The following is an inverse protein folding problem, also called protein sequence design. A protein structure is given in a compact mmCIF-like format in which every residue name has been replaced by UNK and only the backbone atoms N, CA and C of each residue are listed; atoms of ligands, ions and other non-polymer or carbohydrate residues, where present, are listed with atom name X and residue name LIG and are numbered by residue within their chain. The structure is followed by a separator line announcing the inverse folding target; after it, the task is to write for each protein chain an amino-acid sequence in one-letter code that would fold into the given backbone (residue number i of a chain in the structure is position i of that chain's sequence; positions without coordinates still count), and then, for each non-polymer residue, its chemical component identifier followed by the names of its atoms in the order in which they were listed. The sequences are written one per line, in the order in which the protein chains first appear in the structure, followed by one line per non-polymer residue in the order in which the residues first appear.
data_IF_818193927666
#
_entry.id   IF_818193927666
#
_cell.length_a   1.000
_cell.length_b   1.000
_cell.length_c   1.000
_cell.angle_alpha   90.00
_cell.angle_beta   90.00
_cell.angle_gamma   90.00
#
_symmetry.space_group_name_H-M   'P 1'
#
loop_
_entity.id
_entity.type
_entity.pdbx_description
1 polymer ?
#
# COMPACT_ATOMS: atom_id res chain seq x y z
N UNK A 1 -18.38 9.97 5.85
CA UNK A 1 -20.01 9.67 5.94
C UNK A 1 -19.36 8.09 5.10
N UNK A 2 -19.78 6.87 5.53
CA UNK A 2 -19.63 5.63 4.80
C UNK A 2 -21.28 4.90 4.55
N UNK A 3 -20.83 3.91 3.52
CA UNK A 3 -22.06 3.29 3.28
C UNK A 3 -21.74 1.66 3.74
N UNK A 4 -23.42 1.29 4.85
CA UNK A 4 -23.11 0.24 5.16
C UNK A 4 -24.14 -0.98 4.00
N UNK A 5 -23.65 -1.83 3.04
CA UNK A 5 -24.71 -2.17 2.53
C UNK A 5 -25.36 -3.28 2.98
N UNK A 6 -26.71 -4.14 3.75
CA UNK A 6 -27.21 -4.96 4.27
C UNK A 6 -27.75 -5.81 3.02
N UNK A 7 -27.35 -5.97 2.06
CA UNK A 7 -27.76 -6.93 1.15
C UNK A 7 -28.89 -5.70 -0.20
N UNK A 8 -30.37 -6.01 0.80
CA UNK A 8 -31.49 -5.76 0.40
C UNK A 8 -31.71 -4.09 0.83
N UNK A 9 -30.77 -3.43 1.01
CA UNK A 9 -30.91 -1.80 1.08
C UNK A 9 -29.26 -1.10 2.12
N UNK A 10 -29.09 0.28 1.49
CA UNK A 10 -28.47 0.35 2.28
C UNK A 10 -28.29 1.96 3.55
N UNK A 11 -27.09 1.38 4.07
CA UNK A 11 -27.24 2.94 5.36
C UNK A 11 -26.66 3.59 5.41
N UNK A 12 -26.72 4.87 5.02
CA UNK A 12 -25.78 5.95 5.09
C UNK A 12 -25.66 6.23 6.55
N UNK A 13 -24.21 6.44 7.16
CA UNK A 13 -23.72 6.23 8.35
C UNK A 13 -22.97 7.59 8.40
N UNK A 14 -22.98 8.36 9.44
CA UNK A 14 -21.68 9.52 9.85
C UNK A 14 -21.15 9.18 10.78
N UNK A 15 -19.66 9.43 10.70
CA UNK A 15 -17.83 9.30 11.22
C UNK A 15 -17.84 10.52 12.02
N UNK A 16 -17.26 11.01 13.04
CA UNK A 16 -16.01 11.71 13.59
C UNK A 16 -15.20 11.67 13.29
N UNK A 17 -14.16 12.58 13.09
CA UNK A 17 -12.75 12.67 12.23
C UNK A 17 -11.97 11.71 12.88
N UNK A 18 -12.29 10.90 13.86
CA UNK A 18 -11.29 9.77 14.47
C UNK A 18 -12.14 8.60 13.98
N UNK A 19 -12.60 8.63 13.12
CA UNK A 19 -13.56 7.43 12.29
C UNK A 19 -14.95 6.22 13.71
N UNK A 20 -14.84 6.84 14.69
CA UNK A 20 -15.69 6.79 15.53
C UNK A 20 -17.24 6.85 14.88
N UNK A 21 -18.18 5.72 15.09
CA UNK A 21 -19.42 6.32 15.08
C UNK A 21 -20.11 6.70 15.88
N UNK A 22 -21.10 8.13 15.50
CA UNK A 22 -22.06 8.98 16.23
C UNK A 22 -22.47 8.34 17.07
N UNK A 23 -22.06 7.89 18.54
CA UNK A 23 -22.48 7.02 19.45
C UNK A 23 -22.37 7.84 20.69
N UNK A 24 -22.39 8.59 20.93
CA UNK A 24 -22.52 9.34 22.45
C UNK A 24 -21.00 9.08 22.88
N UNK A 25 -19.68 8.47 21.66
CA UNK A 25 -18.24 8.17 22.45
C UNK A 25 -18.51 6.73 23.39
N UNK A 26 -19.21 6.30 22.68
CA UNK A 26 -19.23 4.66 23.24
C UNK A 26 -18.25 3.66 22.23
N UNK A 27 -17.41 2.91 22.57
CA UNK A 27 -16.74 2.32 21.06
C UNK A 27 -18.02 1.39 20.63
N UNK A 28 -18.31 1.30 19.03
CA UNK A 28 -19.48 0.64 18.69
C UNK A 28 -19.04 0.04 17.49
N UNK A 29 -19.71 -1.35 17.24
CA UNK A 29 -19.21 -2.21 16.10
C UNK A 29 -19.09 -1.69 14.75
N UNK A 30 -19.28 -0.18 14.44
CA UNK A 30 -19.52 0.17 13.48
C UNK A 30 -18.42 1.29 13.24
N UNK A 31 -17.53 1.54 14.48
CA UNK A 31 -16.30 2.31 14.27
C UNK A 31 -15.32 1.92 13.42
N UNK A 32 -14.93 2.88 12.35
CA UNK A 32 -14.18 2.46 11.23
C UNK A 32 -12.48 1.97 11.90
N UNK A 33 -12.42 0.98 11.89
CA UNK A 33 -10.78 0.19 11.95
C UNK A 33 -10.19 0.45 10.22
N UNK A 34 -8.74 0.92 10.20
CA UNK A 34 -8.20 0.33 9.18
C UNK A 34 -6.58 -0.72 9.41
N UNK A 35 -7.38 -2.07 9.00
CA UNK A 35 -6.32 -2.94 9.28
C UNK A 35 -5.29 -2.50 8.65
N UNK A 36 -4.13 -2.39 9.37
CA UNK A 36 -3.36 -2.58 8.34
C UNK A 36 -2.49 -4.09 7.67
N UNK A 37 -2.54 -4.16 6.48
CA UNK A 37 -2.28 -5.43 6.21
C UNK A 37 -0.90 -5.49 5.28
N UNK A 38 0.41 -6.29 6.45
CA UNK A 38 1.59 -6.56 6.16
C UNK A 38 2.07 -7.07 4.65
N UNK A 39 2.59 -6.19 4.12
CA UNK A 39 3.14 -6.56 2.79
C UNK A 39 4.26 -6.68 2.07
N UNK A 40 5.15 -7.36 1.66
CA UNK A 40 6.16 -7.53 1.09
C UNK A 40 6.39 -7.67 -0.66
N UNK A 41 7.60 -7.47 -0.88
CA UNK A 41 8.08 -7.89 -2.28
C UNK A 41 9.38 -6.78 -2.38
N UNK A 42 10.00 -7.23 -3.68
CA UNK A 42 11.01 -6.90 -4.43
C UNK A 42 10.82 -5.98 -5.30
N UNK A 43 11.86 -4.68 -5.55
CA UNK A 43 11.98 -3.81 -5.99
C UNK A 43 13.24 -3.62 -6.61
N UNK A 44 13.51 -2.98 -8.11
CA UNK A 44 14.54 -2.86 -8.80
C UNK A 44 15.51 -1.29 -8.38
N UNK A 45 16.11 -1.18 -7.98
CA UNK A 45 16.67 0.41 -7.87
C UNK A 45 17.35 0.87 -8.73
N UNK A 46 16.77 1.52 -9.28
CA UNK A 46 18.14 2.28 -10.49
C UNK A 46 18.19 3.80 -10.54
N UNK A 47 19.73 4.27 -10.83
CA UNK A 47 20.00 6.00 -10.67
C UNK A 47 19.88 6.26 -12.22
N UNK A 48 19.15 7.44 -12.13
CA UNK A 48 19.27 8.24 -13.43
C UNK A 48 20.58 9.09 -13.29
N UNK A 49 21.28 8.70 -14.31
CA UNK A 49 22.56 9.52 -14.29
C UNK A 49 22.68 10.89 -14.25
N UNK A 50 21.83 11.58 -14.68
CA UNK A 50 21.56 12.99 -14.96
C UNK A 50 20.92 13.55 -14.07
N UNK A 51 20.33 13.10 -12.98
CA UNK A 51 19.74 13.31 -11.72
C UNK A 51 20.43 13.44 -10.20
N UNK A 52 21.09 12.04 -10.56
CA UNK A 52 21.49 11.08 -9.33
C UNK A 52 20.25 10.56 -8.48
N UNK A 53 19.26 10.71 -9.03
CA UNK A 53 17.45 10.25 -8.34
C UNK A 53 17.81 9.37 -8.46
N UNK A 54 17.56 8.46 -7.08
CA UNK A 54 17.49 6.69 -7.37
C UNK A 54 15.64 6.61 -7.70
N UNK A 55 15.61 5.73 -7.99
CA UNK A 55 13.89 5.47 -8.35
C UNK A 55 13.91 4.09 -8.39
N UNK A 56 12.53 3.91 -8.29
CA UNK A 56 12.00 2.46 -8.46
C UNK A 56 10.79 2.17 -8.85
N UNK A 57 10.05 1.41 -9.76
CA UNK A 57 9.18 1.28 -11.33
C UNK A 57 8.28 0.31 -10.82
N UNK A 58 8.19 -0.98 -10.14
CA UNK A 58 7.74 -1.83 -10.03
C UNK A 58 7.95 -2.88 -8.59
N UNK A 59 6.70 -3.52 -7.95
CA UNK A 59 7.01 -4.02 -6.99
C UNK A 59 6.95 -5.74 -7.55
N UNK A 60 7.78 -6.76 -7.26
CA UNK A 60 7.46 -8.08 -7.68
C UNK A 60 7.35 -8.70 -6.63
N UNK A 61 6.88 -10.11 -6.76
CA UNK A 61 6.67 -10.88 -5.64
C UNK A 61 7.98 -11.69 -5.20
N UNK A 62 8.96 -12.33 -6.12
CA UNK A 62 10.07 -12.76 -5.90
C UNK A 62 11.10 -11.76 -6.51
N UNK A 63 12.64 -12.26 -6.26
CA UNK A 63 13.69 -11.54 -6.30
C UNK A 63 14.03 -12.29 -7.86
N UNK A 64 14.04 -13.22 -8.42
CA UNK A 64 14.13 -14.01 -9.44
C UNK A 64 12.97 -12.82 -10.64
N UNK A 65 12.04 -12.91 -10.61
CA UNK A 65 11.00 -12.20 -11.01
C UNK A 65 10.98 -10.99 -11.62
N UNK A 66 11.96 -10.01 -10.23
CA UNK A 66 12.28 -8.65 -10.29
C UNK A 66 13.77 -8.55 -11.20
N UNK A 67 14.78 -9.54 -11.33
CA UNK A 67 15.97 -10.00 -12.00
C UNK A 67 15.59 -10.44 -13.89
N UNK A 68 14.42 -10.91 -13.85
CA UNK A 68 14.50 -11.59 -15.29
C UNK A 68 13.53 -10.16 -16.04
N UNK A 69 12.80 -9.17 -15.11
CA UNK A 69 12.45 -8.13 -15.95
C UNK A 69 13.55 -6.94 -16.15
N UNK A 70 14.51 -7.11 -15.21
CA UNK A 70 15.62 -6.04 -14.95
C UNK A 70 16.70 -6.30 -16.07
N UNK A 71 17.50 -5.14 -17.00
CA UNK A 71 18.92 -5.41 -17.29
C UNK A 71 19.87 -5.09 -16.09
N UNK A 72 20.63 -6.41 -15.43
CA UNK A 72 21.34 -6.32 -14.55
C UNK A 72 22.56 -5.60 -14.73
N UNK A 73 22.81 -5.58 -16.24
CA UNK A 73 24.00 -4.90 -17.10
C UNK A 73 24.01 -3.46 -17.23
N UNK A 74 22.86 -2.91 -17.14
CA UNK A 74 22.60 -1.57 -17.28
C UNK A 74 23.67 -0.43 -16.45
N UNK A 75 24.24 0.26 -17.24
CA UNK A 75 24.90 1.17 -16.01
C UNK A 75 24.04 2.03 -15.05
N UNK A 76 22.50 2.33 -14.79
CA UNK A 76 21.64 2.71 -14.37
C UNK A 76 21.09 1.95 -13.21
N UNK A 77 21.45 0.38 -13.43
CA UNK A 77 20.80 -0.36 -12.39
C UNK A 77 21.70 -0.61 -10.95
N UNK A 78 21.11 -0.46 -9.97
CA UNK A 78 22.13 -0.28 -8.82
C UNK A 78 21.99 -1.85 -7.99
N UNK A 79 20.81 -1.81 -7.66
CA UNK A 79 20.08 -3.15 -6.73
C UNK A 79 18.91 -3.31 -6.92
N UNK A 80 18.87 -4.97 -6.47
CA UNK A 80 17.36 -5.14 -5.91
C UNK A 80 16.78 -5.65 -4.69
N UNK A 81 15.91 -4.64 -3.94
CA UNK A 81 16.10 -5.13 -2.22
C UNK A 81 14.71 -5.44 -2.19
N UNK A 82 15.08 -6.22 -1.18
CA UNK A 82 13.27 -6.65 -0.20
C UNK A 82 12.87 -5.50 -0.12
N UNK A 83 11.30 -5.11 -0.06
CA UNK A 83 10.86 -3.70 0.48
C UNK A 83 9.72 -4.62 1.35
N UNK A 84 9.67 -3.93 2.48
CA UNK A 84 7.74 -4.31 3.39
C UNK A 84 7.32 -3.08 3.88
N UNK A 85 5.92 -3.37 3.36
CA UNK A 85 4.98 -1.93 4.33
C UNK A 85 3.41 -2.58 4.77
N UNK A 86 2.55 -1.00 4.96
CA UNK A 86 1.76 -1.82 5.53
C UNK A 86 0.47 -0.65 4.74
N UNK A 87 -0.70 -1.76 4.34
CA UNK A 87 -1.57 -0.77 3.45
C UNK A 87 -2.64 -1.18 4.58
#
# INVERSE_FOLDING_TARGET
MALIDKGDSEDIVSYIRQGTFYSNGKEHKNDLFMAAVKKDGWVNVFTNYFSGIKSTNRIYSTKAEALKFTDTQSPRYIDTVKIEWEE
#
